data_IF_430634641804
#
_entry.id   IF_430634641804
#
_cell.length_a   1.000
_cell.length_b   1.000
_cell.length_c   1.000
_cell.angle_alpha   90.00
_cell.angle_beta   90.00
_cell.angle_gamma   90.00
#
_symmetry.space_group_name_H-M   'P 1'
#
loop_
_entity.id
_entity.type
_entity.pdbx_description
1 polymer ?
#
# COMPACT_ATOMS: atom_id res chain seq x y z
N UNK A 1 28.73 -67.59 4.98
CA UNK A 1 27.77 -66.98 5.05
C UNK A 1 27.87 -65.23 5.73
N UNK A 2 28.35 -64.30 4.48
CA UNK A 2 28.91 -62.96 4.86
C UNK A 2 27.39 -62.19 4.68
N UNK A 3 26.56 -61.66 5.52
CA UNK A 3 25.41 -61.02 5.26
C UNK A 3 26.10 -59.50 5.86
N UNK A 4 25.92 -58.68 4.11
CA UNK A 4 25.92 -57.69 4.05
C UNK A 4 25.40 -56.63 4.08
N UNK A 5 25.41 -55.62 5.54
CA UNK A 5 25.02 -54.76 5.72
C UNK A 5 24.62 -53.43 4.47
N UNK A 6 23.87 -53.20 3.92
CA UNK A 6 24.03 -51.89 2.79
C UNK A 6 23.10 -51.05 4.02
N UNK A 7 24.08 -50.20 4.30
CA UNK A 7 23.60 -48.47 5.35
C UNK A 7 23.09 -47.75 4.13
N UNK A 8 21.68 -47.71 3.69
CA UNK A 8 21.42 -46.70 3.17
C UNK A 8 21.21 -45.20 3.93
N UNK A 9 22.13 -44.14 3.77
CA UNK A 9 22.18 -42.81 3.73
C UNK A 9 21.11 -41.87 3.51
N UNK A 10 19.85 -41.46 4.05
CA UNK A 10 18.70 -40.36 3.25
C UNK A 10 19.46 -39.38 3.95
N UNK A 11 20.25 -38.28 2.52
CA UNK A 11 20.53 -37.33 2.61
C UNK A 11 18.92 -36.51 2.76
N UNK A 12 18.59 -36.14 4.00
CA UNK A 12 17.34 -34.88 3.56
C UNK A 12 17.71 -33.33 3.18
N UNK A 13 17.41 -33.06 1.88
CA UNK A 13 17.97 -31.99 1.57
C UNK A 13 16.52 -31.22 2.41
N UNK A 14 16.86 -29.82 2.93
CA UNK A 14 15.91 -28.73 3.83
C UNK A 14 16.34 -27.60 2.45
N UNK A 15 14.75 -28.10 1.73
CA UNK A 15 14.28 -27.22 1.12
C UNK A 15 13.92 -25.75 1.86
N UNK A 16 14.96 -24.62 2.24
CA UNK A 16 14.39 -23.38 3.11
C UNK A 16 13.65 -22.86 1.99
N UNK A 17 12.50 -22.88 2.08
CA UNK A 17 11.24 -22.09 1.22
C UNK A 17 11.20 -20.89 1.96
N UNK A 18 12.08 -19.58 1.09
CA UNK A 18 11.59 -18.34 1.45
C UNK A 18 10.03 -18.22 1.64
N UNK A 19 9.25 -18.24 2.24
CA UNK A 19 7.94 -17.80 2.30
C UNK A 19 8.16 -16.46 2.13
N UNK A 20 7.53 -16.25 0.93
CA UNK A 20 6.80 -15.12 0.25
C UNK A 20 5.68 -14.91 0.41
N UNK A 21 5.46 -14.16 1.00
CA UNK A 21 3.92 -13.81 1.69
C UNK A 21 3.11 -13.76 1.03
N UNK A 22 1.94 -15.01 1.45
CA UNK A 22 0.73 -15.22 0.35
C UNK A 22 0.50 -13.81 -0.06
N UNK A 23 -0.32 -13.37 -1.43
CA UNK A 23 -0.75 -12.14 -1.37
C UNK A 23 -1.98 -12.02 -0.91
N UNK A 24 -1.88 -10.63 0.15
CA UNK A 24 -3.18 -10.67 0.52
C UNK A 24 -4.67 -10.43 -0.19
N UNK A 25 -5.27 -11.45 -0.10
CA UNK A 25 -6.61 -11.80 -1.07
C UNK A 25 -7.92 -11.12 -0.54
N UNK A 26 -7.95 -10.07 0.54
CA UNK A 26 -9.33 -9.35 1.30
C UNK A 26 -9.47 -8.87 0.13
N UNK A 27 -10.99 -8.83 -0.33
CA UNK A 27 -11.77 -7.77 -1.12
C UNK A 27 -11.23 -6.38 -0.96
N UNK A 28 -10.81 -5.34 -2.10
CA UNK A 28 -10.38 -4.15 -1.75
C UNK A 28 -12.13 -3.38 -1.64
N UNK A 29 -12.65 -2.62 -1.07
CA UNK A 29 -13.96 -1.87 -0.50
C UNK A 29 -14.14 -0.80 -1.38
N UNK A 30 -15.29 -0.99 -2.21
CA UNK A 30 -15.30 0.11 -3.05
C UNK A 30 -16.38 1.13 -2.69
N UNK A 31 -15.81 2.96 -3.09
CA UNK A 31 -16.54 3.69 -2.15
C UNK A 31 -17.62 4.85 -3.38
N UNK A 32 -18.56 5.20 -3.52
CA UNK A 32 -19.08 5.43 -4.51
C UNK A 32 -18.79 7.03 -4.27
N UNK A 33 -18.64 8.07 -5.13
CA UNK A 33 -18.32 9.38 -5.38
C UNK A 33 -19.01 10.17 -7.09
N UNK A 34 -20.67 10.56 -6.77
CA UNK A 34 -21.06 11.18 -7.77
C UNK A 34 -20.82 10.43 -9.31
N UNK A 35 -21.51 9.16 -8.94
CA UNK A 35 -21.15 8.23 -10.08
C UNK A 35 -19.82 7.58 -10.79
N UNK A 36 -18.92 7.84 -9.65
CA UNK A 36 -17.58 7.07 -9.71
C UNK A 36 -17.05 6.31 -8.51
N UNK A 37 -16.33 6.18 -8.47
CA UNK A 37 -15.64 5.54 -7.14
C UNK A 37 -14.36 5.25 -7.36
N UNK A 38 -13.93 5.27 -5.79
CA UNK A 38 -12.33 4.76 -5.25
C UNK A 38 -12.72 3.63 -4.82
N UNK A 39 -11.29 2.58 -4.29
CA UNK A 39 -11.21 2.10 -3.37
C UNK A 39 -10.09 1.70 -2.39
N UNK A 40 -10.50 1.23 -0.91
CA UNK A 40 -10.42 1.19 -0.22
C UNK A 40 -9.62 -0.03 0.10
N UNK A 41 -8.35 0.08 0.56
CA UNK A 41 -7.40 -1.05 0.99
C UNK A 41 -7.12 -1.21 2.23
N UNK A 42 -6.23 -2.45 2.74
CA UNK A 42 -5.96 -2.50 4.57
C UNK A 42 -4.49 -2.33 4.24
N UNK A 43 -3.80 -1.93 5.73
CA UNK A 43 -1.97 -1.77 5.19
C UNK A 43 -1.42 -2.91 4.76
N UNK A 44 -1.86 -4.25 5.19
CA UNK A 44 -1.47 -5.61 4.70
C UNK A 44 -1.43 -5.61 3.05
N UNK A 45 -2.26 -5.09 2.69
CA UNK A 45 -2.36 -4.92 1.44
C UNK A 45 -1.02 -3.84 0.33
N UNK A 46 -1.88 -2.67 1.45
CA UNK A 46 -0.49 -1.79 0.71
C UNK A 46 1.19 -2.46 0.91
N UNK A 47 0.99 -2.82 2.19
CA UNK A 47 2.54 -3.73 2.56
C UNK A 47 2.73 -4.22 1.62
N UNK A 48 2.04 -5.55 0.76
CA UNK A 48 2.18 -6.51 -0.71
C UNK A 48 2.39 -5.78 -2.02
N UNK A 49 1.80 -4.55 -1.92
CA UNK A 49 1.65 -3.92 -3.16
C UNK A 49 3.19 -2.56 -3.69
N UNK A 50 3.79 -2.74 -2.23
CA UNK A 50 5.43 -2.15 -2.03
C UNK A 50 5.96 -3.23 -2.89
N UNK A 51 6.09 -4.46 -2.39
CA UNK A 51 6.99 -5.52 -3.23
C UNK A 51 7.10 -5.40 -4.37
N UNK A 52 6.38 -5.05 -5.72
CA UNK A 52 6.11 -4.53 -6.93
C UNK A 52 5.50 -3.73 -6.97
N UNK A 53 6.36 -2.12 -6.50
CA UNK A 53 5.59 -0.96 -6.50
C UNK A 53 5.06 -0.52 -8.36
N UNK A 54 4.54 -0.13 -8.76
CA UNK A 54 4.06 -0.02 -9.88
C UNK A 54 2.75 1.26 -9.89
N UNK A 55 2.90 2.04 -8.41
CA UNK A 55 1.85 3.23 -7.81
C UNK A 55 2.29 4.93 -7.81
N UNK A 56 1.86 5.26 -7.85
CA UNK A 56 1.93 6.84 -6.68
C UNK A 56 1.97 6.96 -5.63
N UNK A 57 2.69 7.21 -4.61
CA UNK A 57 2.44 6.27 -3.12
C UNK A 57 2.25 8.36 -2.65
N UNK A 58 1.37 9.26 -2.15
CA UNK A 58 1.39 9.71 -1.68
C UNK A 58 1.09 9.91 -0.20
N UNK A 59 1.42 11.01 0.23
CA UNK A 59 1.13 11.33 2.01
C UNK A 59 0.66 12.01 2.09
N UNK A 60 -0.98 12.30 2.45
CA UNK A 60 -1.92 13.94 2.13
C UNK A 60 -2.20 14.41 3.84
N UNK A 61 -1.35 13.89 4.86
CA UNK A 61 -1.47 14.15 6.12
C UNK A 61 -0.65 15.32 6.66
N UNK A 62 -1.63 16.85 7.24
CA UNK A 62 -1.18 17.90 7.88
C UNK A 62 -1.68 17.88 8.63
N UNK A 63 -0.45 18.69 10.22
CA UNK A 63 0.99 18.67 9.61
C UNK A 63 1.86 17.50 9.23
N UNK A 64 2.76 17.53 8.46
CA UNK A 64 3.71 16.18 8.42
C UNK A 64 4.69 15.53 9.50
N UNK A 65 4.05 14.40 9.45
CA UNK A 65 4.74 13.82 10.88
C UNK A 65 5.55 12.40 10.56
N UNK A 66 5.80 12.47 9.79
CA UNK A 66 6.45 11.12 9.17
C UNK A 66 5.90 10.72 7.70
N UNK A 67 6.65 9.51 6.98
CA UNK A 67 5.74 8.67 5.91
C UNK A 67 5.93 7.25 6.42
N UNK A 68 5.29 6.38 5.07
CA UNK A 68 5.18 4.85 4.77
C UNK A 68 6.70 5.22 3.62
N UNK A 69 8.01 4.32 3.95
CA UNK A 69 8.60 4.03 3.31
C UNK A 69 8.32 4.11 2.01
N UNK A 70 9.11 4.73 0.49
CA UNK A 70 8.04 4.06 -0.86
C UNK A 70 7.52 5.27 -0.62
N UNK A 71 7.22 6.02 -0.51
CA UNK A 71 5.88 7.60 -0.48
C UNK A 71 7.21 8.59 -1.67
N UNK A 72 5.95 9.03 -2.60
CA UNK A 72 6.81 9.20 -3.76
C UNK A 72 6.55 11.19 -3.51
N UNK A 73 5.27 11.63 -2.79
CA UNK A 73 4.77 12.86 -2.93
C UNK A 73 4.48 13.02 -1.64
N UNK A 74 4.74 13.78 -1.07
CA UNK A 74 3.79 15.35 0.11
C UNK A 74 2.72 15.64 -0.74
N UNK A 75 1.56 15.76 -0.50
CA UNK A 75 0.43 17.04 -1.28
C UNK A 75 -0.34 17.08 -0.12
N UNK A 76 -0.93 18.43 0.77
CA UNK A 76 -1.92 18.22 1.54
C UNK A 76 -2.96 17.97 1.30
N UNK A 77 -4.16 16.96 1.58
CA UNK A 77 -5.54 17.18 1.28
C UNK A 77 -6.34 17.74 1.24
N UNK A 78 -6.24 18.91 1.35
CA UNK A 78 -7.08 20.31 0.94
C UNK A 78 -6.24 20.96 -0.15
N UNK A 79 -5.14 21.02 -0.64
CA UNK A 79 -4.47 21.10 -1.68
C UNK A 79 -4.58 20.62 -2.81
N UNK A 80 -5.11 19.51 -3.21
CA UNK A 80 -5.02 18.31 -4.28
C UNK A 80 -5.38 19.27 -5.78
N UNK A 81 -6.25 20.09 -5.94
CA UNK A 81 -6.41 20.75 -7.00
C UNK A 81 -5.27 21.75 -6.78
N UNK A 82 -4.70 22.36 -6.40
CA UNK A 82 -3.56 23.81 -6.07
C UNK A 82 -2.44 23.18 -7.06
N UNK A 83 -2.14 21.74 -6.20
CA UNK A 83 -1.00 20.58 -6.57
C UNK A 83 -1.16 19.80 -8.20
N UNK A 84 -2.04 19.56 -8.99
CA UNK A 84 -2.74 18.98 -9.83
C UNK A 84 -0.91 18.84 -11.33
N UNK A 85 0.03 19.57 -10.81
CA UNK A 85 1.32 19.61 -12.14
C UNK A 85 1.93 18.82 -11.50
N UNK A 86 1.78 18.21 -10.10
CA UNK A 86 3.08 17.00 -9.52
C UNK A 86 1.90 15.57 -9.59
N UNK A 87 0.63 15.69 -10.00
CA UNK A 87 0.08 13.79 -10.15
C UNK A 87 0.15 14.20 -11.74
N UNK A 88 0.18 12.95 -11.98
CA UNK A 88 0.10 11.70 -13.23
C UNK A 88 -0.86 12.88 -14.09
N UNK A 89 -0.37 13.28 -15.04
CA UNK A 89 -1.66 13.73 -16.32
C UNK A 89 -2.33 12.62 -16.76
N UNK A 90 -2.15 11.10 -16.53
CA UNK A 90 -3.23 10.00 -17.11
C UNK A 90 -3.84 10.26 -15.74
N UNK A 91 -5.25 9.75 -16.13
CA UNK A 91 -6.41 9.62 -15.01
C UNK A 91 -6.22 8.33 -14.84
N UNK A 92 -6.17 7.33 -15.65
CA UNK A 92 -5.91 6.16 -15.60
C UNK A 92 -4.48 5.85 -14.49
N UNK A 93 -3.86 6.48 -14.18
CA UNK A 93 -2.71 5.60 -13.09
C UNK A 93 -3.13 5.66 -12.13
N UNK A 94 -2.70 4.56 -11.45
CA UNK A 94 -2.67 4.07 -9.64
C UNK A 94 -1.99 5.32 -9.05
N UNK A 95 -3.19 5.91 -7.92
CA UNK A 95 -2.53 6.46 -7.29
C UNK A 95 -2.76 5.60 -5.81
N UNK A 96 -2.62 5.87 -5.18
CA UNK A 96 -2.54 5.30 -3.48
C UNK A 96 -2.46 6.16 -2.66
N UNK A 97 -3.44 7.11 -1.48
CA UNK A 97 -3.29 7.96 -0.93
C UNK A 97 -3.25 7.71 0.12
N UNK A 98 -2.82 8.01 1.81
CA UNK A 98 -2.71 8.04 2.79
C UNK A 98 -2.74 9.01 3.67
N UNK A 99 -2.68 9.07 4.77
CA UNK A 99 -2.92 10.35 5.99
C UNK A 99 -2.24 9.76 7.11
N UNK A 100 -2.60 9.90 8.27
CA UNK A 100 -2.62 9.53 9.88
C UNK A 100 -3.65 8.22 10.22
N UNK A 101 -5.21 8.60 9.80
CA UNK A 101 -5.85 7.73 10.48
C UNK A 101 -6.82 7.65 9.51
N UNK A 102 -6.51 8.13 7.87
CA UNK A 102 -7.92 7.63 7.08
C UNK A 102 -9.03 9.10 6.64
N UNK A 103 -8.81 10.13 7.61
CA UNK A 103 -9.63 10.56 7.51
C UNK A 103 -9.85 11.95 6.26
N UNK A 104 -8.23 12.60 6.47
CA UNK A 104 -8.08 13.30 5.70
C UNK A 104 -7.61 12.79 4.13
N UNK A 105 -6.85 11.03 4.10
CA UNK A 105 -6.68 10.54 2.61
C UNK A 105 -8.28 9.95 2.37
N UNK A 106 -9.44 10.01 2.88
CA UNK A 106 -10.65 9.90 2.10
C UNK A 106 -11.12 10.95 1.38
N UNK A 107 -11.07 12.31 2.02
CA UNK A 107 -11.11 13.47 1.49
C UNK A 107 -10.79 13.67 0.26
N UNK A 108 -8.98 13.71 0.42
CA UNK A 108 -8.01 13.46 -1.17
C UNK A 108 -8.42 12.79 -2.16
N UNK A 109 -8.90 11.32 -1.41
CA UNK A 109 -9.44 10.09 -2.47
C UNK A 109 -10.59 10.66 -3.40
N UNK A 110 -12.06 11.24 -2.88
CA UNK A 110 -13.05 11.91 -3.39
C UNK A 110 -12.69 12.90 -4.54
N UNK A 111 -11.71 13.63 -3.76
CA UNK A 111 -11.29 15.06 -4.07
C UNK A 111 -10.87 14.65 -6.04
N UNK A 112 -9.84 13.75 -5.72
CA UNK A 112 -8.81 12.91 -6.71
C UNK A 112 -10.19 12.63 -7.98
N UNK A 113 -11.01 11.35 -7.19
CA UNK A 113 -12.22 11.08 -8.22
C UNK A 113 -13.27 12.03 -8.93
N UNK A 114 -13.51 12.89 -8.39
CA UNK A 114 -14.11 13.18 -8.87
C UNK A 114 -13.13 14.67 -10.03
N UNK A 115 -12.17 14.56 -9.73
CA UNK A 115 -11.57 15.57 -11.28
C UNK A 115 -10.80 14.15 -12.20
N UNK A 116 -11.72 13.12 -11.98
CA UNK A 116 -11.55 12.28 -13.15
C UNK A 116 -10.63 11.18 -12.86
N UNK A 117 -9.61 11.08 -11.50
CA UNK A 117 -9.03 9.88 -11.51
C UNK A 117 -10.18 8.43 -11.37
N UNK A 118 -9.22 7.44 -11.88
CA UNK A 118 -10.00 6.31 -11.52
C UNK A 118 -10.00 5.17 -11.23
N UNK A 119 -8.65 4.89 -11.26
CA UNK A 119 -7.64 4.53 -10.11
C UNK A 119 -7.10 4.71 -8.76
N UNK A 120 -7.66 4.88 -8.33
CA UNK A 120 -7.49 5.65 -6.59
C UNK A 120 -7.64 4.66 -5.80
N UNK A 121 -6.95 4.60 -4.51
CA UNK A 121 -6.86 3.81 -3.07
C UNK A 121 -7.02 4.62 -2.47
N UNK A 122 -7.63 3.99 -1.40
CA UNK A 122 -7.20 4.97 -0.24
C UNK A 122 -6.53 4.23 0.78
N UNK A 123 -5.79 4.02 2.05
CA UNK A 123 -5.43 3.57 2.64
C UNK A 123 -6.02 3.60 3.87
N UNK A 124 -6.91 2.49 4.58
CA UNK A 124 -7.98 2.45 5.53
C UNK A 124 -6.59 2.66 6.87
N UNK A 125 -7.25 3.64 8.32
CA UNK A 125 -6.49 3.57 9.22
C UNK A 125 -5.04 4.20 8.76
N UNK A 126 -4.83 4.15 7.81
CA UNK A 126 -3.29 5.67 7.39
C UNK A 126 -2.46 4.63 8.28
N UNK A 127 -1.33 5.65 8.42
CA UNK A 127 0.12 5.67 9.60
C UNK A 127 -0.67 4.55 10.91
N UNK A 128 -1.26 5.36 11.64
CA UNK A 128 -1.86 4.32 12.91
C UNK A 128 -2.11 2.94 12.47
N UNK A 129 -2.50 2.47 11.90
CA UNK A 129 -3.04 1.51 11.40
C UNK A 129 -1.81 0.58 10.20
N UNK A 130 -0.75 1.53 9.75
CA UNK A 130 0.86 0.55 9.42
C UNK A 130 1.31 0.27 10.38
N UNK A 131 1.51 1.48 11.56
CA UNK A 131 2.48 1.48 12.95
C UNK A 131 1.60 -0.59 13.50
N UNK A 132 0.15 -0.16 13.84
CA UNK A 132 0.03 -1.48 14.97
C UNK A 132 -0.24 -2.70 14.29
N UNK A 133 -0.05 -2.61 12.79
CA UNK A 133 0.29 -3.93 12.12
C UNK A 133 2.13 -4.63 12.53
N UNK A 134 3.21 -3.39 12.92
CA UNK A 134 4.14 -3.73 13.46
C UNK A 134 5.31 -2.89 12.09
N UNK A 135 4.77 -2.38 11.31
CA UNK A 135 5.53 -1.72 10.03
C UNK A 135 5.88 -0.50 10.30
N UNK A 136 7.45 -0.02 10.45
CA UNK A 136 7.96 1.21 10.46
C UNK A 136 7.47 2.51 9.73
N UNK A 137 7.55 3.22 10.27
CA UNK A 137 7.46 4.72 9.60
C UNK A 137 8.52 5.34 9.91
N UNK A 138 8.92 6.35 8.44
CA UNK A 138 10.22 6.75 8.30
C UNK A 138 9.61 8.82 9.25
N UNK A 139 10.44 8.26 10.14
CA UNK A 139 10.21 10.16 11.13
C UNK A 139 10.32 11.19 10.31
N UNK A 140 9.60 12.09 11.03
CA UNK A 140 10.18 13.52 10.67
C UNK A 140 11.55 14.12 11.02
N UNK A 141 12.22 14.82 10.50
CA UNK A 141 13.61 15.31 11.27
C UNK A 141 13.20 16.34 12.08
#
# INVERSE_FOLDING_TARGET
MKRLLFLVSVVALLVSACARGAPDLTPEREVAVDGKSYRVIIVTQLKSMLDNKNFLLVNVHIPYEGEIRGTDLFVPYNEIEQNLSKLPADKGAKIVVYCRSGMMSSVAARTLTRLGYTNIRDVDGGMIAWENAGYPLIQAN
#
